data_IF_842761008455
#
_entry.id   IF_842761008455
#
_cell.length_a   1.000
_cell.length_b   1.000
_cell.length_c   1.000
_cell.angle_alpha   90.00
_cell.angle_beta   90.00
_cell.angle_gamma   90.00
#
_symmetry.space_group_name_H-M   'P 1'
#
loop_
_entity.id
_entity.type
_entity.pdbx_description
1 polymer ?
#
# COMPACT_ATOMS: atom_id res chain seq x y z
N UNK A 1 -20.06 -12.58 -18.62
CA UNK A 1 -20.75 -11.84 -19.19
C UNK A 1 -20.19 -10.57 -18.44
N UNK A 2 -19.57 -9.72 -18.40
CA UNK A 2 -18.48 -8.98 -17.75
C UNK A 2 -19.35 -7.37 -17.74
N UNK A 3 -19.71 -7.60 -16.85
CA UNK A 3 -20.74 -6.07 -16.04
C UNK A 3 -19.16 -5.35 -15.73
N UNK A 4 -19.65 -4.35 -16.90
CA UNK A 4 -18.51 -2.53 -17.09
C UNK A 4 -18.91 -2.23 -15.47
N UNK A 5 -18.02 -2.09 -14.75
CA UNK A 5 -17.58 -1.26 -13.85
C UNK A 5 -17.45 0.20 -13.50
N UNK A 6 -17.44 0.47 -14.65
CA UNK A 6 -17.10 1.58 -15.17
C UNK A 6 -18.64 3.26 -14.85
N UNK A 7 -19.57 2.59 -14.02
CA UNK A 7 -20.67 3.20 -13.72
C UNK A 7 -20.69 3.58 -12.23
N UNK A 8 -20.86 4.96 -12.21
CA UNK A 8 -21.02 5.85 -10.60
C UNK A 8 -22.14 5.26 -10.02
N UNK A 9 -21.82 4.09 -9.65
CA UNK A 9 -23.12 3.53 -9.01
C UNK A 9 -22.80 4.45 -7.29
N UNK A 10 -23.40 4.97 -6.80
CA UNK A 10 -23.56 5.52 -5.25
C UNK A 10 -23.00 4.08 -4.25
N UNK A 11 -21.86 4.58 -3.51
CA UNK A 11 -21.66 3.30 -2.88
C UNK A 11 -21.93 3.48 -1.54
N UNK A 12 -22.65 3.34 -0.30
CA UNK A 12 -23.33 3.61 1.09
C UNK A 12 -21.40 3.66 1.14
N UNK A 13 -20.97 4.79 1.83
CA UNK A 13 -20.00 5.49 2.89
C UNK A 13 -19.50 4.00 3.82
N UNK A 14 -20.67 3.69 4.37
CA UNK A 14 -20.23 2.80 5.53
C UNK A 14 -19.68 1.45 5.17
N UNK A 15 -19.47 0.89 3.06
CA UNK A 15 -18.95 0.53 2.66
C UNK A 15 -17.74 0.80 1.87
N UNK A 16 -16.90 1.91 2.61
CA UNK A 16 -15.90 2.35 1.59
C UNK A 16 -15.14 2.60 2.80
N UNK A 17 -13.48 2.00 2.47
CA UNK A 17 -12.62 1.54 3.76
C UNK A 17 -11.68 2.72 2.97
N UNK A 18 -10.85 3.67 3.19
CA UNK A 18 -10.07 4.30 2.72
C UNK A 18 -8.35 3.90 3.43
N UNK A 19 -7.63 3.46 2.42
CA UNK A 19 -6.11 3.29 3.13
C UNK A 19 -4.75 3.94 2.31
N UNK A 20 -3.74 3.76 2.65
CA UNK A 20 -2.59 4.79 1.84
C UNK A 20 -1.65 3.54 2.11
N UNK A 21 -0.31 3.78 1.84
CA UNK A 21 0.84 2.73 1.48
C UNK A 21 2.34 3.58 2.00
N UNK A 22 2.22 3.96 3.24
CA UNK A 22 3.84 4.25 4.03
C UNK A 22 5.11 3.73 3.43
N UNK A 23 5.67 4.54 2.66
CA UNK A 23 7.15 3.31 2.87
C UNK A 23 8.40 4.69 2.39
N UNK A 24 9.55 4.15 2.46
CA UNK A 24 10.76 5.03 1.91
C UNK A 24 10.82 4.81 0.50
N UNK A 25 11.58 5.50 -0.10
CA UNK A 25 12.14 5.54 -1.38
C UNK A 25 12.86 4.36 -1.85
N UNK A 26 12.27 3.63 -3.15
CA UNK A 26 12.85 2.19 -3.67
C UNK A 26 12.47 1.17 -2.66
N UNK A 27 11.67 1.36 -1.49
CA UNK A 27 11.23 0.01 -0.92
C UNK A 27 9.94 -0.68 -1.82
N UNK A 28 9.56 0.03 -3.01
CA UNK A 28 8.42 -0.91 -4.31
C UNK A 28 7.47 -0.34 -3.54
N UNK A 29 6.52 0.49 -3.03
CA UNK A 29 5.43 1.04 -3.29
C UNK A 29 4.98 1.26 -4.45
N UNK A 30 5.36 1.95 -5.89
CA UNK A 30 4.52 1.95 -6.61
C UNK A 30 4.68 0.17 -7.60
N UNK A 31 5.35 -0.55 -6.95
CA UNK A 31 5.40 -2.05 -7.29
C UNK A 31 4.19 -2.66 -7.21
N UNK A 32 4.34 -2.31 -5.30
CA UNK A 32 3.36 -3.18 -4.94
C UNK A 32 1.57 -2.73 -5.21
N UNK A 33 1.69 -0.98 -5.41
CA UNK A 33 0.09 -0.42 -6.01
C UNK A 33 0.21 -1.23 -7.08
N UNK A 34 1.00 -1.13 -8.26
CA UNK A 34 0.44 -1.58 -9.53
C UNK A 34 0.31 -2.97 -8.96
N UNK A 35 0.41 -3.86 -8.38
CA UNK A 35 0.14 -5.51 -8.41
C UNK A 35 -1.17 -5.26 -7.25
N UNK A 36 -1.61 -4.41 -6.62
CA UNK A 36 -2.63 -4.39 -6.24
C UNK A 36 -3.72 -4.10 -7.00
N UNK A 37 -3.30 -3.06 -8.22
CA UNK A 37 -4.31 -2.83 -9.59
C UNK A 37 -4.62 -4.06 -10.23
N UNK A 38 -3.40 -4.65 -10.34
CA UNK A 38 -3.78 -5.79 -11.56
C UNK A 38 -4.40 -6.68 -10.92
N UNK A 39 -4.33 -7.46 -9.56
CA UNK A 39 -5.60 -8.56 -8.65
C UNK A 39 -6.80 -7.62 -8.77
N UNK A 40 -6.83 -6.71 -8.33
CA UNK A 40 -8.00 -5.85 -8.53
C UNK A 40 -8.84 -5.92 -9.89
N UNK A 41 -8.53 -6.09 -10.91
CA UNK A 41 -8.74 -6.21 -12.53
C UNK A 41 -9.71 -4.48 -12.43
N UNK A 42 -8.86 -3.66 -11.52
CA UNK A 42 -9.10 -2.02 -12.34
C UNK A 42 -8.78 -1.91 -13.34
N UNK A 43 -7.90 -2.41 -13.70
CA UNK A 43 -7.06 -1.87 -15.17
C UNK A 43 -6.85 -3.43 -15.57
N UNK A 44 -7.24 -2.60 -17.15
CA UNK A 44 -6.76 -4.30 -17.73
C UNK A 44 -5.76 -4.11 -17.94
N UNK A 45 -5.41 -5.83 -18.22
CA UNK A 45 -3.70 -6.44 -18.37
C UNK A 45 -3.15 -5.94 -19.14
N UNK A 46 -4.01 -5.43 -20.54
CA UNK A 46 -3.31 -4.69 -21.76
C UNK A 46 -2.73 -3.35 -21.47
N UNK A 47 -3.10 -2.47 -20.56
CA UNK A 47 -3.31 -0.97 -19.93
C UNK A 47 -2.69 -0.72 -19.38
N UNK A 48 -1.81 -2.07 -17.76
CA UNK A 48 -0.91 -2.14 -17.51
C UNK A 48 0.04 -1.81 -17.74
N UNK A 49 0.73 -0.72 -17.06
CA UNK A 49 2.55 -0.05 -17.27
C UNK A 49 3.28 -0.60 -15.84
N UNK A 50 4.49 -0.34 -15.69
CA UNK A 50 5.32 -0.05 -15.04
C UNK A 50 4.55 1.08 -13.96
N UNK A 51 4.89 1.42 -12.76
CA UNK A 51 4.49 3.09 -12.23
C UNK A 51 2.96 3.12 -12.84
N UNK A 52 2.16 2.79 -12.93
CA UNK A 52 0.97 2.98 -13.79
C UNK A 52 0.12 4.41 -12.64
N UNK A 53 0.46 4.38 -11.47
CA UNK A 53 -0.08 5.70 -11.00
C UNK A 53 0.79 6.78 -10.96
N UNK A 54 2.15 7.09 -10.82
CA UNK A 54 2.99 7.63 -11.53
C UNK A 54 3.03 8.33 -12.85
N UNK A 55 2.09 9.17 -13.17
CA UNK A 55 1.29 10.16 -14.59
C UNK A 55 2.21 11.16 -14.94
N UNK A 56 3.57 11.36 -14.19
CA UNK A 56 4.36 12.46 -14.40
C UNK A 56 5.76 12.32 -14.92
N UNK A 57 5.93 12.40 -15.97
CA UNK A 57 7.67 12.20 -16.47
C UNK A 57 8.61 11.77 -15.30
N UNK A 58 8.50 13.17 -14.43
CA UNK A 58 9.62 13.20 -13.45
C UNK A 58 9.34 12.59 -12.20
N UNK A 59 8.32 11.83 -12.36
CA UNK A 59 8.16 10.61 -11.61
C UNK A 59 8.56 9.18 -11.41
N UNK A 60 8.04 8.89 -12.58
CA UNK A 60 8.80 7.81 -13.67
C UNK A 60 9.96 8.22 -13.73
N UNK A 61 10.92 9.12 -14.03
CA UNK A 61 12.42 9.48 -14.35
C UNK A 61 13.29 9.19 -12.93
N UNK A 62 12.55 9.58 -11.56
CA UNK A 62 12.99 9.89 -10.58
C UNK A 62 12.41 8.55 -9.51
N UNK A 63 11.36 8.01 -9.96
CA UNK A 63 11.26 6.85 -8.87
C UNK A 63 10.23 7.06 -7.80
N UNK A 64 9.96 8.00 -7.83
CA UNK A 64 9.37 8.96 -6.70
C UNK A 64 7.94 9.12 -6.79
N UNK A 65 6.57 9.22 -6.17
CA UNK A 65 5.19 9.76 -6.17
C UNK A 65 5.68 11.51 -5.51
N UNK A 66 5.13 11.89 -6.71
CA UNK A 66 4.98 13.92 -6.26
C UNK A 66 3.47 13.88 -5.65
N UNK A 67 3.01 13.57 -6.42
CA UNK A 67 0.88 13.73 -6.55
C UNK A 67 0.28 12.61 -5.71
N UNK A 68 -0.65 12.63 -4.94
CA UNK A 68 -1.38 11.81 -4.31
C UNK A 68 -2.18 11.73 -5.32
N UNK A 69 -2.56 10.36 -5.42
CA UNK A 69 -3.85 10.06 -6.51
C UNK A 69 -4.60 8.85 -5.85
N UNK A 70 -5.83 8.42 -6.32
CA UNK A 70 -6.91 8.63 -5.28
C UNK A 70 -7.33 6.98 -6.49
N UNK A 71 -7.02 5.58 -6.10
CA UNK A 71 -8.06 4.74 -6.45
C UNK A 71 -9.17 3.62 -6.12
N UNK A 72 -10.42 3.54 -6.77
CA UNK A 72 -11.45 2.68 -6.17
C UNK A 72 -10.92 1.34 -6.52
N UNK A 73 -11.24 0.74 -5.75
CA UNK A 73 -10.87 -0.81 -5.97
C UNK A 73 -12.17 -1.74 -5.24
N UNK A 74 -12.93 -2.14 -6.21
CA UNK A 74 -14.02 -2.89 -5.49
C UNK A 74 -13.42 -4.25 -5.51
N UNK A 75 -14.08 -4.92 -4.06
CA UNK A 75 -13.33 -5.73 -3.29
C UNK A 75 -14.90 -6.43 -2.45
N UNK A 76 -14.47 -7.96 -3.01
CA UNK A 76 -15.30 -8.95 -2.10
C UNK A 76 -14.76 -9.78 -1.54
N UNK A 77 -14.65 -9.79 0.33
CA UNK A 77 -13.93 -10.11 0.95
C UNK A 77 -14.76 -11.58 0.75
N UNK A 78 -13.46 -12.74 1.22
CA UNK A 78 -14.02 -14.07 1.02
C UNK A 78 -13.86 -14.83 2.43
N UNK A 79 -13.95 -13.91 3.26
CA UNK A 79 -13.55 -14.20 5.02
C UNK A 79 -14.24 -12.80 5.92
N UNK A 80 -14.17 -13.41 7.13
CA UNK A 80 -14.28 -11.88 8.03
C UNK A 80 -15.94 -11.11 8.23
N UNK A 81 -15.94 -9.95 8.71
CA UNK A 81 -17.63 -10.00 9.25
C UNK A 81 -17.97 -9.22 7.60
N UNK A 82 -17.25 -9.00 6.61
CA UNK A 82 -17.90 -8.57 5.67
C UNK A 82 -18.04 -9.36 4.05
N UNK A 83 -17.50 -11.00 4.59
CA UNK A 83 -18.06 -11.93 4.02
C UNK A 83 -18.83 -11.99 2.91
N UNK A 84 -18.68 -12.26 1.47
CA UNK A 84 -19.51 -12.27 0.43
C UNK A 84 -20.51 -10.91 0.23
N UNK A 85 -20.08 -10.09 0.60
CA UNK A 85 -20.41 -8.35 0.72
C UNK A 85 -19.17 -7.36 -0.21
N UNK A 86 -20.20 -6.61 -1.45
CA UNK A 86 -18.88 -6.19 -1.81
C UNK A 86 -18.94 -4.40 -1.44
N UNK A 87 -17.28 -4.46 -0.74
CA UNK A 87 -17.07 -3.28 -0.29
C UNK A 87 -15.82 -2.55 -1.73
N UNK A 88 -15.47 -1.24 -1.11
CA UNK A 88 -14.58 -0.48 -2.30
C UNK A 88 -13.62 0.27 -0.82
N UNK A 89 -12.58 -0.53 -1.62
CA UNK A 89 -11.34 0.06 -1.10
C UNK A 89 -10.56 0.89 -1.86
N UNK A 90 -10.37 1.74 -0.90
CA UNK A 90 -10.07 3.40 -1.96
C UNK A 90 -8.35 3.62 -1.63
N UNK A 91 -7.42 3.50 -2.20
CA UNK A 91 -6.42 3.48 -2.25
C UNK A 91 -5.75 4.50 -2.43
N UNK A 92 -5.14 5.04 -1.60
CA UNK A 92 -4.69 6.94 -1.72
C UNK A 92 -3.08 6.77 -1.76
N UNK A 93 -2.83 6.98 -3.10
CA UNK A 93 -1.29 6.86 -3.33
C UNK A 93 -0.92 8.17 -2.76
N UNK A 94 0.20 8.19 -2.16
CA UNK A 94 0.98 9.08 -0.79
C UNK A 94 2.64 9.40 -1.61
N UNK A 95 2.77 10.50 -1.93
CA UNK A 95 4.37 10.46 -1.80
C UNK A 95 5.33 9.84 -1.16
N UNK A 96 6.10 9.59 -0.60
CA UNK A 96 7.27 8.96 -0.17
C UNK A 96 8.33 9.70 0.61
N UNK A 97 8.67 10.90 0.49
CA UNK A 97 9.66 12.09 0.11
C UNK A 97 9.17 12.84 1.20
N UNK A 98 10.38 13.64 1.83
CA UNK A 98 10.01 14.45 3.19
C UNK A 98 10.13 16.00 2.49
N UNK A 99 10.06 15.97 1.54
CA UNK A 99 9.68 17.23 1.02
C UNK A 99 8.16 17.86 0.79
N UNK A 100 7.39 16.55 1.29
CA UNK A 100 5.81 16.57 0.85
C UNK A 100 4.94 15.55 2.21
N UNK A 101 5.78 16.59 3.27
CA UNK A 101 5.07 15.77 4.23
C UNK A 101 3.38 16.29 4.59
N UNK A 102 3.40 17.60 4.27
CA UNK A 102 1.87 18.05 4.49
C UNK A 102 0.95 17.34 3.33
N UNK A 103 1.12 16.68 2.46
CA UNK A 103 0.61 15.79 1.52
C UNK A 103 0.11 14.46 2.23
N UNK A 104 0.83 14.19 2.68
CA UNK A 104 1.12 12.82 3.31
C UNK A 104 0.24 12.90 4.74
N UNK A 105 0.39 14.04 5.35
CA UNK A 105 -0.30 14.24 7.03
C UNK A 105 -1.72 14.34 6.44
N UNK A 106 -2.34 14.86 5.67
CA UNK A 106 -3.78 15.18 4.51
C UNK A 106 -3.76 13.89 4.72
N UNK A 107 -3.18 12.99 3.85
CA UNK A 107 -3.91 11.51 3.03
C UNK A 107 -4.18 10.44 4.16
N UNK A 108 -2.98 10.43 5.33
CA UNK A 108 -3.29 10.16 6.33
C UNK A 108 -4.34 10.42 7.26
N UNK A 109 -5.03 11.29 7.06
CA UNK A 109 -6.47 12.11 8.16
C UNK A 109 -7.38 11.85 7.16
N UNK A 110 -7.26 11.02 6.19
CA UNK A 110 -8.43 10.97 5.21
C UNK A 110 -8.61 9.59 4.91
N UNK A 111 -7.94 8.22 5.89
CA UNK A 111 -7.64 6.75 5.52
C UNK A 111 -7.93 6.07 6.94
N UNK A 112 -8.01 5.05 7.11
CA UNK A 112 -8.73 4.33 8.21
C UNK A 112 -7.54 3.07 8.85
N UNK A 113 -7.04 2.65 7.58
CA UNK A 113 -5.66 1.87 7.70
C UNK A 113 -4.28 2.36 6.86
N UNK A 114 -3.09 2.09 7.32
CA UNK A 114 -1.86 2.41 6.35
C UNK A 114 -1.01 1.03 6.61
N UNK A 115 -0.67 1.09 5.13
CA UNK A 115 0.54 -0.18 5.03
C UNK A 115 1.45 0.14 4.87
N UNK A 116 2.49 -0.39 5.82
CA UNK A 116 3.80 0.16 6.56
C UNK A 116 4.39 -0.99 5.42
N UNK A 117 5.04 -0.74 4.44
CA UNK A 117 5.50 -1.32 3.55
C UNK A 117 7.54 -1.25 3.75
N UNK A 118 8.09 -2.48 4.30
CA UNK A 118 9.56 -2.23 4.39
C UNK A 118 9.99 -3.05 3.29
N UNK A 119 11.78 -2.67 3.37
CA UNK A 119 12.53 -3.84 2.26
C UNK A 119 12.85 -4.37 3.45
N UNK A 120 13.15 -5.66 2.39
CA UNK A 120 13.61 -6.62 3.90
C UNK A 120 15.01 -6.37 3.54
N UNK A 121 15.42 -6.25 2.95
CA UNK A 121 17.29 -6.16 2.78
C UNK A 121 18.32 -5.01 3.37
N UNK A 122 17.13 -3.58 3.49
CA UNK A 122 17.27 -2.63 3.89
C UNK A 122 16.74 -2.17 5.46
N UNK A 123 15.76 -2.90 6.30
CA UNK A 123 14.99 -2.47 6.80
C UNK A 123 14.65 -0.97 6.66
N UNK A 124 13.96 -0.27 8.15
CA UNK A 124 13.63 0.76 8.25
C UNK A 124 14.11 1.86 8.39
N UNK A 125 13.72 2.97 7.76
CA UNK A 125 14.50 4.10 7.71
C UNK A 125 13.64 4.67 8.34
N UNK A 126 14.34 6.35 8.94
CA UNK A 126 13.94 7.01 9.54
C UNK A 126 13.00 7.81 9.14
N UNK A 127 12.95 8.43 7.85
CA UNK A 127 11.84 8.69 7.47
C UNK A 127 10.37 8.25 7.12
N UNK A 128 10.46 6.97 7.39
CA UNK A 128 9.46 5.97 7.37
C UNK A 128 9.03 5.57 8.80
N UNK A 129 9.41 5.74 9.98
CA UNK A 129 9.42 5.77 11.30
C UNK A 129 8.72 7.32 11.66
N UNK A 130 8.59 8.36 10.74
CA UNK A 130 8.49 9.70 11.12
C UNK A 130 6.83 9.73 10.06
N UNK A 131 6.66 9.06 9.17
CA UNK A 131 5.28 8.58 8.81
C UNK A 131 4.54 7.79 9.71
N UNK A 132 5.06 6.56 10.16
CA UNK A 132 4.55 5.60 10.66
C UNK A 132 3.69 6.51 12.07
N UNK A 133 4.73 7.04 12.55
CA UNK A 133 4.45 8.29 13.96
C UNK A 133 3.36 9.36 13.73
N UNK A 134 2.93 9.66 12.50
CA UNK A 134 1.49 10.43 11.77
C UNK A 134 0.60 9.84 11.81
N UNK A 135 1.01 8.73 11.46
CA UNK A 135 -0.18 7.31 11.44
C UNK A 135 -0.91 6.98 12.59
N UNK A 136 0.04 6.40 13.46
CA UNK A 136 -0.35 6.30 14.86
C UNK A 136 -0.89 7.53 15.37
N UNK A 137 -0.96 8.89 15.38
CA UNK A 137 -1.32 9.56 15.53
C UNK A 137 -2.54 9.88 14.92
N UNK A 138 -3.01 9.29 14.12
CA UNK A 138 -4.06 9.46 13.63
C UNK A 138 -5.22 8.43 13.72
N UNK A 139 -4.93 7.37 14.57
CA UNK A 139 -5.44 6.25 15.18
C UNK A 139 -5.44 4.93 13.69
N UNK A 140 -4.38 5.30 13.18
CA UNK A 140 -4.92 4.31 11.91
C UNK A 140 -4.26 3.36 12.07
N UNK A 141 -5.37 1.96 11.43
CA UNK A 141 -4.96 0.23 11.44
C UNK A 141 -3.52 -0.09 10.67
N UNK A 142 -2.35 -0.29 11.19
CA UNK A 142 -1.20 -0.74 10.82
C UNK A 142 -0.72 -1.96 10.47
N UNK A 143 -0.89 -2.14 8.99
CA UNK A 143 -0.61 -3.01 8.57
C UNK A 143 0.83 -3.76 7.84
N UNK A 144 1.50 -4.83 8.42
CA UNK A 144 3.00 -4.06 8.35
C UNK A 144 3.25 -5.23 7.38
N UNK A 145 4.31 -4.99 6.45
CA UNK A 145 4.67 -5.72 5.04
C UNK A 145 5.92 -5.71 4.94
N UNK A 146 6.86 -6.53 4.28
CA UNK A 146 8.00 -6.68 4.27
C UNK A 146 8.10 -7.34 2.80
N UNK A 147 8.61 -6.44 2.49
CA UNK A 147 8.77 -6.36 0.95
C UNK A 147 10.30 -7.10 0.12
N UNK A 148 10.19 -7.43 -1.05
CA UNK A 148 11.42 -7.88 -1.61
C UNK A 148 12.22 -9.16 -0.65
N UNK A 149 11.09 -10.23 -0.04
CA UNK A 149 11.79 -11.03 0.34
C UNK A 149 12.40 -12.27 -0.57
N UNK A 150 12.50 -12.10 -1.84
CA UNK A 150 13.54 -12.76 -2.90
C UNK A 150 14.87 -12.28 -3.44
N UNK A 151 15.23 -10.95 -2.63
CA UNK A 151 16.01 -10.99 -2.39
C UNK A 151 17.32 -11.71 -2.06
N UNK A 152 18.48 -11.62 -2.08
CA UNK A 152 20.05 -12.77 -1.31
C UNK A 152 20.33 -11.89 -0.33
N UNK A 153 20.02 -10.38 -0.65
CA UNK A 153 20.58 -10.04 0.71
C UNK A 153 19.11 -9.42 2.09
N UNK A 154 18.21 -10.05 1.76
CA UNK A 154 16.77 -9.91 2.45
C UNK A 154 17.37 -10.50 4.03
N UNK A 155 16.48 -10.21 4.75
CA UNK A 155 16.77 -10.91 5.89
C UNK A 155 15.42 -10.68 6.94
N UNK A 156 14.26 -11.26 6.38
CA UNK A 156 12.62 -11.62 6.56
C UNK A 156 12.72 -11.64 8.32
N UNK A 157 13.27 -12.70 8.73
CA UNK A 157 13.11 -12.91 10.06
C UNK A 157 13.95 -11.52 11.23
N UNK A 158 14.80 -11.08 10.52
CA UNK A 158 15.66 -9.59 11.48
C UNK A 158 14.37 -8.67 11.50
N UNK A 159 14.16 -8.57 10.34
CA UNK A 159 13.42 -6.94 10.16
C UNK A 159 11.93 -7.08 10.62
N UNK A 160 11.49 -8.43 10.24
CA UNK A 160 10.23 -8.89 10.89
C UNK A 160 9.68 -8.78 12.42
N UNK A 161 10.93 -8.88 13.07
CA UNK A 161 11.15 -8.93 14.81
C UNK A 161 11.27 -7.39 14.46
N UNK A 162 12.09 -6.49 13.90
CA UNK A 162 11.77 -5.18 14.52
C UNK A 162 10.94 -3.99 13.98
N UNK A 163 10.74 -4.57 13.14
CA UNK A 163 8.79 -4.27 12.62
C UNK A 163 7.95 -4.42 14.14
N UNK A 164 8.06 -5.58 14.52
CA UNK A 164 6.92 -6.05 15.19
C UNK A 164 6.99 -5.06 16.72
N UNK A 165 8.77 -5.15 16.66
CA UNK A 165 8.54 -4.25 18.20
C UNK A 165 8.50 -2.74 17.88
N UNK A 166 8.31 -2.25 17.06
CA UNK A 166 8.19 -0.86 16.61
C UNK A 166 6.56 -0.87 16.54
N UNK A 167 5.73 -1.04 15.98
CA UNK A 167 4.11 -1.56 15.85
C UNK A 167 3.79 -2.03 17.07
N UNK A 168 4.07 -3.26 18.11
CA UNK A 168 3.95 -3.97 18.95
C UNK A 168 2.65 -4.51 18.72
N UNK A 169 3.30 -5.13 18.01
CA UNK A 169 2.49 -7.17 17.20
C UNK A 169 3.27 -8.28 17.29
N UNK A 170 3.01 -9.06 16.67
CA UNK A 170 3.40 -10.43 16.99
C UNK A 170 4.36 -10.53 15.06
N UNK A 171 5.92 -11.10 15.25
CA UNK A 171 6.60 -11.12 14.03
C UNK A 171 5.37 -11.59 13.17
N UNK A 172 5.04 -12.78 13.38
CA UNK A 172 4.24 -13.99 12.36
C UNK A 172 2.74 -12.83 11.76
N UNK A 173 2.45 -11.50 12.28
CA UNK A 173 2.04 -10.85 11.82
C UNK A 173 1.93 -9.31 10.48
N UNK A 174 3.43 -10.00 10.30
CA UNK A 174 4.17 -9.12 9.66
C UNK A 174 3.80 -9.83 8.61
N UNK A 175 3.02 -9.24 7.35
CA UNK A 175 3.26 -10.11 5.85
C UNK A 175 4.66 -10.12 4.99
N UNK A 176 4.94 -11.06 4.43
CA UNK A 176 5.70 -11.12 3.80
C UNK A 176 5.71 -11.45 2.39
N UNK A 177 6.11 -10.65 1.16
CA UNK A 177 5.97 -10.26 0.05
C UNK A 177 7.17 -10.41 -1.16
N UNK A 178 7.01 -10.37 -2.10
CA UNK A 178 7.33 -10.28 -3.15
C UNK A 178 7.07 -9.19 -4.27
N UNK A 179 6.48 -7.94 -4.36
CA UNK A 179 5.99 -6.97 -5.48
C UNK A 179 6.44 -7.51 -6.74
N UNK A 180 7.88 -7.83 -6.87
CA UNK A 180 8.14 -8.22 -8.18
C UNK A 180 7.84 -9.56 -8.87
N UNK A 181 8.05 -10.51 -7.94
CA UNK A 181 7.16 -11.52 -8.19
C UNK A 181 5.76 -12.39 -8.21
N UNK A 182 5.12 -11.01 -8.06
CA UNK A 182 3.55 -11.11 -7.45
C UNK A 182 3.07 -12.52 -7.06
N UNK A 183 4.50 -13.01 -5.51
CA UNK A 183 4.06 -13.51 -4.35
C UNK A 183 3.47 -12.13 -2.89
N UNK A 184 2.47 -12.66 -2.91
CA UNK A 184 1.72 -12.46 -1.75
C UNK A 184 1.47 -13.86 -1.30
N UNK A 185 2.00 -13.36 0.01
CA UNK A 185 2.56 -14.38 1.48
C UNK A 185 3.27 -15.46 1.03
N UNK A 186 4.72 -16.28 1.50
CA UNK A 186 5.09 -16.93 1.45
C UNK A 186 4.97 -17.78 3.25
#
# INVERSE_FOLDING_TARGET
>A
MSENFAATTFTDPARIRNFCIIAHIDHGKSTLADRILQLSKVVAERDMRDQFLDNMDIERERGITIKAQNVRLPWVPQSGPDEGEQIVLQMIDTPGHVDFTYEVSRALEACEGAILLVDAAQGIEAQTLANLDLAMENDLEIIPVLNKIDLPAADPEKYALEIANIIGCEPEEVLRVSGKLSLIHI
#
